data_IF_941452276249
#
_entry.id   IF_941452276249
#
_cell.length_a   1.000
_cell.length_b   1.000
_cell.length_c   1.000
_cell.angle_alpha   90.00
_cell.angle_beta   90.00
_cell.angle_gamma   90.00
#
_symmetry.space_group_name_H-M   'P 1'
#
loop_
_entity.id
_entity.type
_entity.pdbx_description
1 polymer ?
#
# COMPACT_ATOMS: atom_id res chain seq x y z
N UNK A 1 18.65 14.24 -12.22
CA UNK A 1 18.40 12.37 -11.73
C UNK A 1 16.92 12.33 -12.52
N UNK A 2 15.90 12.83 -11.70
CA UNK A 2 14.86 11.90 -11.95
C UNK A 2 14.33 11.61 -13.56
N UNK A 3 14.48 13.30 -14.12
CA UNK A 3 14.86 12.96 -15.60
C UNK A 3 15.24 12.34 -16.42
N UNK A 4 16.58 11.72 -15.87
CA UNK A 4 17.48 10.62 -16.61
C UNK A 4 17.15 9.33 -16.26
N UNK A 5 16.31 8.94 -15.26
CA UNK A 5 15.70 7.89 -15.22
C UNK A 5 14.64 7.64 -15.69
N UNK A 6 13.67 8.58 -16.19
CA UNK A 6 12.36 8.59 -17.33
C UNK A 6 12.93 8.33 -18.82
N UNK A 7 13.93 9.13 -19.02
CA UNK A 7 14.74 8.95 -20.52
C UNK A 7 15.25 7.47 -20.67
N UNK A 8 15.67 6.84 -19.61
CA UNK A 8 16.16 5.43 -19.56
C UNK A 8 14.35 4.59 -20.12
N UNK A 9 13.99 4.75 -19.14
CA UNK A 9 12.32 4.17 -19.18
C UNK A 9 11.69 4.47 -20.68
N UNK A 10 11.65 5.47 -21.37
CA UNK A 10 10.96 5.46 -22.86
C UNK A 10 12.14 5.08 -23.58
N UNK A 11 13.37 4.94 -23.36
CA UNK A 11 14.61 4.38 -24.54
C UNK A 11 13.72 3.02 -24.33
N UNK A 12 13.68 2.35 -23.29
CA UNK A 12 13.02 1.02 -23.54
C UNK A 12 11.53 0.72 -23.84
N UNK A 13 10.98 1.94 -24.42
CA UNK A 13 9.70 1.48 -24.63
C UNK A 13 8.68 1.54 -23.95
N UNK A 14 8.70 2.16 -22.31
CA UNK A 14 8.02 2.13 -21.18
C UNK A 14 7.61 3.97 -20.86
N UNK A 15 6.46 4.67 -21.06
CA UNK A 15 5.83 5.86 -21.10
C UNK A 15 4.73 6.16 -20.34
N UNK A 16 4.53 4.73 -19.24
CA UNK A 16 3.14 4.47 -18.13
C UNK A 16 3.95 5.49 -16.68
N UNK A 17 3.09 5.71 -15.47
CA UNK A 17 3.61 6.20 -14.89
C UNK A 17 4.19 4.61 -14.02
N UNK A 18 5.21 4.37 -13.11
CA UNK A 18 5.21 3.76 -12.64
C UNK A 18 4.92 3.50 -11.32
N UNK A 19 4.17 4.55 -10.50
CA UNK A 19 3.69 4.28 -9.69
C UNK A 19 2.26 2.87 -9.32
N UNK A 20 1.96 3.27 -10.53
CA UNK A 20 0.67 2.34 -10.70
C UNK A 20 1.28 1.20 -10.71
N UNK A 21 1.90 0.46 -11.54
CA UNK A 21 2.06 -1.07 -11.05
C UNK A 21 2.71 -1.50 -9.90
N UNK A 22 3.15 -0.69 -9.11
CA UNK A 22 4.18 -0.49 -7.87
C UNK A 22 3.06 -0.91 -6.52
N UNK A 23 1.89 -0.28 -6.80
CA UNK A 23 0.95 0.36 -6.07
C UNK A 23 0.28 -1.06 -6.01
N UNK A 24 -0.03 -2.10 -6.67
CA UNK A 24 -0.30 -3.63 -6.90
C UNK A 24 0.12 -4.21 -6.07
N UNK A 25 1.58 -4.15 -5.31
CA UNK A 25 2.37 -5.12 -4.28
C UNK A 25 1.41 -5.06 -2.91
N UNK A 26 2.07 -3.40 -2.19
CA UNK A 26 0.96 -3.26 -0.77
C UNK A 26 -0.05 -3.43 -0.84
N UNK A 27 -0.97 -2.97 -1.86
CA UNK A 27 -2.75 -3.56 -2.01
C UNK A 27 -2.76 -4.70 -1.99
N UNK A 28 -2.42 -5.76 -2.55
CA UNK A 28 -2.33 -7.26 -2.77
C UNK A 28 -2.66 -7.79 -1.29
N UNK A 29 -0.98 -7.20 -0.68
CA UNK A 29 -0.51 -7.41 0.25
C UNK A 29 -1.63 -8.16 1.69
N UNK A 30 -2.32 -6.03 1.76
CA UNK A 30 -3.12 -5.49 2.53
C UNK A 30 -4.54 -6.67 2.43
N UNK A 31 -5.12 -6.81 1.44
CA UNK A 31 -6.01 -8.13 0.93
C UNK A 31 -5.68 -8.99 1.53
N UNK A 32 -4.43 -9.58 1.00
CA UNK A 32 -4.26 -10.84 1.97
C UNK A 32 -3.78 -11.29 3.02
N UNK A 33 -3.58 -10.11 3.71
CA UNK A 33 -3.56 -10.16 5.40
C UNK A 33 -4.75 -10.26 5.81
N UNK A 34 -5.78 -9.40 5.33
CA UNK A 34 -7.24 -9.42 5.93
C UNK A 34 -7.75 -10.49 5.64
N UNK A 35 -7.88 -10.97 4.53
CA UNK A 35 -8.55 -12.43 3.90
C UNK A 35 -8.09 -13.91 5.11
N UNK A 36 -6.64 -13.58 5.10
CA UNK A 36 -6.22 -14.36 6.13
C UNK A 36 -6.33 -14.50 7.33
N UNK A 37 -6.31 -13.08 8.09
CA UNK A 37 -6.71 -12.73 9.62
C UNK A 37 -8.28 -13.08 9.95
N UNK A 38 -9.21 -12.97 8.51
CA UNK A 38 -10.60 -13.21 9.22
C UNK A 38 -10.58 -14.82 9.01
N UNK A 39 -9.97 -16.14 7.86
CA UNK A 39 -9.54 -17.04 8.14
C UNK A 39 -9.06 -18.04 9.52
N UNK A 40 -8.02 -17.32 9.67
CA UNK A 40 -7.77 -17.29 11.22
C UNK A 40 -8.55 -17.36 12.35
N UNK A 41 -9.46 -16.18 12.10
CA UNK A 41 -9.93 -15.97 13.74
C UNK A 41 -10.98 -16.41 13.58
N UNK A 42 -11.74 -16.82 12.48
CA UNK A 42 -13.04 -17.59 12.24
C UNK A 42 -12.66 -19.07 13.11
N UNK A 43 -11.22 -19.83 12.24
CA UNK A 43 -11.14 -21.43 12.30
C UNK A 43 -10.14 -21.63 13.33
N UNK A 44 -9.25 -20.58 13.76
CA UNK A 44 -8.84 -20.50 15.23
C UNK A 44 -6.87 -21.32 14.26
N UNK A 45 -7.11 -20.85 13.07
CA UNK A 45 -5.61 -21.82 12.68
C UNK A 45 -4.38 -20.98 12.70
N UNK A 46 -3.37 -20.88 13.19
CA UNK A 46 -2.48 -20.32 13.49
C UNK A 46 -1.58 -20.00 12.65
N UNK A 47 -1.46 -20.86 11.61
CA UNK A 47 -0.50 -21.06 10.54
C UNK A 47 -0.99 -19.70 9.42
N UNK A 48 -2.18 -19.49 9.48
CA UNK A 48 -2.65 -18.18 8.80
C UNK A 48 -2.68 -16.96 9.32
N UNK A 49 -2.54 -17.35 10.87
CA UNK A 49 -2.81 -15.86 11.29
C UNK A 49 -0.81 -15.40 11.53
N UNK A 50 0.28 -16.19 11.21
CA UNK A 50 1.34 -15.89 10.40
C UNK A 50 1.92 -15.49 9.13
N UNK A 51 0.83 -16.19 8.32
CA UNK A 51 0.91 -15.67 6.89
C UNK A 51 0.11 -14.36 6.68
N UNK A 52 -1.20 -14.05 7.63
CA UNK A 52 -1.87 -12.42 7.62
C UNK A 52 -0.49 -11.76 8.23
N UNK A 53 0.34 -11.82 8.80
CA UNK A 53 1.09 -10.90 9.41
C UNK A 53 2.58 -10.76 8.61
N UNK A 54 2.95 -11.86 8.20
CA UNK A 54 3.61 -11.99 7.18
C UNK A 54 3.42 -10.86 5.76
N UNK A 55 2.07 -11.26 5.11
CA UNK A 55 1.50 -10.09 4.30
C UNK A 55 1.73 -8.86 4.88
N UNK A 56 1.06 -8.23 6.04
CA UNK A 56 1.33 -7.00 6.59
C UNK A 56 2.84 -6.39 6.73
N UNK A 57 3.62 -7.15 7.04
CA UNK A 57 4.90 -6.85 6.70
C UNK A 57 5.58 -6.56 5.48
N UNK A 58 5.17 -7.66 4.59
CA UNK A 58 5.31 -7.38 3.42
C UNK A 58 4.77 -5.86 2.80
N UNK A 59 3.76 -5.97 3.42
CA UNK A 59 3.07 -4.56 2.63
C UNK A 59 3.68 -3.23 2.84
N UNK A 60 4.39 -3.40 4.30
CA UNK A 60 5.06 -1.83 4.64
C UNK A 60 6.09 -1.79 4.18
N UNK A 61 7.43 -2.91 3.76
CA UNK A 61 8.12 -3.08 3.15
C UNK A 61 7.70 -2.34 1.76
N UNK A 62 6.76 -3.00 1.14
CA UNK A 62 6.40 -2.95 -0.23
C UNK A 62 6.46 -0.91 -0.48
N UNK A 63 5.64 -0.40 0.94
CA UNK A 63 5.08 1.13 0.47
C UNK A 63 6.05 1.78 0.68
N UNK A 64 7.22 1.56 0.96
CA UNK A 64 8.91 2.74 0.56
C UNK A 64 9.11 2.60 -0.30
N UNK A 65 9.21 2.14 -0.91
CA UNK A 65 9.69 2.19 -2.66
C UNK A 65 8.36 2.90 -3.50
N UNK A 66 6.86 2.49 -3.38
CA UNK A 66 5.81 2.92 -3.60
C UNK A 66 5.63 4.58 -3.32
N UNK A 67 5.96 4.83 -2.39
CA UNK A 67 6.12 6.27 -2.34
C UNK A 67 7.03 7.28 -2.68
N UNK A 68 8.42 6.24 -3.00
CA UNK A 68 9.63 7.07 -3.18
C UNK A 68 9.04 7.44 -5.29
N UNK A 69 8.86 6.16 -5.61
CA UNK A 69 8.31 6.28 -7.20
C UNK A 69 6.36 6.95 -7.11
N UNK A 70 5.78 7.05 -6.42
CA UNK A 70 4.98 8.17 -6.43
C UNK A 70 5.40 9.20 -6.17
N UNK A 71 6.23 9.65 -6.02
CA UNK A 71 6.62 10.96 -5.51
C UNK A 71 6.87 11.72 -6.81
N UNK A 72 8.06 10.76 -7.38
CA UNK A 72 8.75 11.10 -8.72
C UNK A 72 8.07 11.09 -9.99
N UNK A 73 6.80 10.16 -9.98
CA UNK A 73 6.06 10.88 -11.04
C UNK A 73 4.90 11.51 -10.76
N UNK A 74 4.98 12.09 -9.37
CA UNK A 74 3.91 13.38 -9.16
C UNK A 74 4.97 14.47 -9.73
N UNK A 75 6.48 14.76 -9.99
CA UNK A 75 7.30 15.36 -10.39
C UNK A 75 7.65 15.43 -12.05
N UNK A 76 7.76 14.35 -12.27
CA UNK A 76 7.51 14.31 -13.59
C UNK A 76 6.54 14.18 -14.90
N UNK A 77 5.04 13.90 -14.38
CA UNK A 77 4.19 13.97 -14.84
C UNK A 77 3.03 14.63 -14.72
N UNK A 78 3.29 15.65 -13.47
CA UNK A 78 2.37 16.36 -13.17
C UNK A 78 3.37 18.12 -12.50
N UNK A 79 4.43 17.63 -13.10
CA UNK A 79 5.24 19.19 -12.96
C UNK A 79 4.70 19.59 -11.24
N UNK A 80 4.74 18.52 -10.25
CA UNK A 80 4.63 18.74 -8.78
C UNK A 80 3.45 20.12 -8.33
N UNK A 81 2.42 19.98 -9.35
CA UNK A 81 1.27 20.69 -9.14
C UNK A 81 0.44 19.81 -8.34
N UNK A 82 -0.62 20.28 -7.36
CA UNK A 82 -1.19 20.19 -6.26
C UNK A 82 -2.89 19.82 -6.74
N UNK A 83 -2.60 18.47 -7.45
CA UNK A 83 -4.32 18.32 -7.67
C UNK A 83 -4.99 17.86 -6.72
N UNK A 84 -6.28 17.21 -6.48
CA UNK A 84 -6.94 17.30 -5.52
C UNK A 84 -6.75 15.93 -4.93
N UNK A 85 -6.77 14.90 -5.86
CA UNK A 85 -6.23 13.37 -5.48
C UNK A 85 -5.09 13.57 -4.96
N UNK A 86 -4.00 14.34 -5.48
CA UNK A 86 -2.74 13.75 -4.95
C UNK A 86 -2.80 14.55 -3.29
N UNK A 87 -3.47 15.70 -2.91
CA UNK A 87 -3.35 16.20 -1.76
C UNK A 87 -4.32 15.28 -0.93
N UNK A 88 -5.33 14.22 -1.00
CA UNK A 88 -5.82 13.69 -0.52
C UNK A 88 -5.21 11.99 -0.47
N UNK A 89 -4.36 11.64 -1.65
CA UNK A 89 -3.48 10.63 -1.50
C UNK A 89 -2.07 10.94 -0.14
N UNK A 90 -1.57 11.56 -0.09
CA UNK A 90 -0.48 12.16 0.64
C UNK A 90 -0.64 11.69 2.24
N UNK A 91 -1.83 12.51 2.79
CA UNK A 91 -2.39 11.67 4.41
C UNK A 91 -2.45 10.90 4.62
N UNK A 92 -3.68 10.17 3.41
CA UNK A 92 -3.60 8.63 3.42
C UNK A 92 -2.81 7.40 3.35
N UNK A 93 -1.40 7.97 2.44
CA UNK A 93 -0.60 7.30 2.37
C UNK A 93 0.56 7.16 4.09
N UNK A 94 0.59 8.08 4.40
CA UNK A 94 0.82 8.64 5.75
C UNK A 94 -0.10 7.87 6.91
N UNK A 95 -0.93 8.36 6.63
CA UNK A 95 -2.36 6.87 7.77
C UNK A 95 -1.72 5.85 7.30
N UNK A 96 -1.28 5.32 6.07
CA UNK A 96 -1.51 3.53 5.62
C UNK A 96 -0.01 3.40 6.25
N UNK A 97 1.22 3.98 6.61
CA UNK A 97 1.99 3.96 6.91
C UNK A 97 2.18 3.82 8.83
N UNK A 98 1.44 4.53 9.52
CA UNK A 98 0.99 4.26 10.65
C UNK A 98 0.27 2.96 10.99
N UNK A 99 -0.87 2.80 10.42
CA UNK A 99 -1.72 1.66 10.43
C UNK A 99 -0.56 0.41 10.21
N UNK A 100 0.13 0.29 9.57
CA UNK A 100 1.30 -0.87 8.83
C UNK A 100 2.03 -1.39 9.92
N UNK A 101 2.45 0.04 10.58
CA UNK A 101 3.60 -0.39 11.49
C UNK A 101 2.55 -0.97 13.34
N UNK A 102 1.40 -0.05 12.82
CA UNK A 102 0.95 -0.66 14.03
C UNK A 102 0.40 -2.02 13.95
N UNK A 103 0.12 -2.25 13.20
CA UNK A 103 -0.08 -3.90 12.41
C UNK A 103 0.66 -5.18 12.91
N UNK A 104 2.04 -4.53 12.32
CA UNK A 104 3.08 -5.04 12.38
C UNK A 104 3.59 -5.60 14.02
N UNK A 105 3.21 -4.33 15.03
CA UNK A 105 3.52 -3.96 16.21
C UNK A 105 3.10 -5.72 17.17
N UNK A 106 1.33 -4.85 16.48
CA UNK A 106 0.61 -5.83 17.46
C UNK A 106 0.51 -7.58 16.93
N UNK A 107 1.12 -7.40 15.92
CA UNK A 107 1.23 -8.89 15.32
C UNK A 107 2.40 -9.82 15.68
N UNK A 108 3.19 -9.02 15.91
CA UNK A 108 5.18 -9.51 16.14
C UNK A 108 5.32 -10.92 16.80
N UNK A 109 4.52 -10.59 18.31
CA UNK A 109 4.75 -12.00 18.96
C UNK A 109 3.46 -12.80 18.76
N UNK A 110 2.18 -12.79 18.40
CA UNK A 110 0.68 -13.31 18.14
C UNK A 110 0.62 -14.83 17.61
N UNK A 111 0.44 -15.88 18.11
CA UNK A 111 0.24 -16.57 17.45
C UNK A 111 -0.88 -17.11 17.06
N UNK A 112 -2.09 -15.96 17.69
CA UNK A 112 -3.39 -16.01 17.17
C UNK A 112 -4.03 -14.44 16.87
N UNK A 113 -4.95 -14.01 16.01
CA UNK A 113 -5.72 -13.01 15.98
C UNK A 113 -6.03 -12.81 16.68
N UNK A 114 -5.77 -11.43 17.23
CA UNK A 114 -6.46 -11.03 18.25
C UNK A 114 -8.10 -9.39 17.27
N UNK A 115 -8.51 -9.38 18.27
CA UNK A 115 -9.75 -8.51 17.92
C UNK A 115 -9.03 -6.94 17.44
N UNK A 116 -8.05 -6.29 18.31
CA UNK A 116 -7.39 -5.41 17.67
C UNK A 116 -6.59 -5.72 16.09
N UNK A 117 -5.84 -6.57 16.35
CA UNK A 117 -5.06 -6.44 15.52
C UNK A 117 -6.17 -6.87 13.83
N UNK A 118 -7.61 -7.58 13.85
CA UNK A 118 -8.55 -7.69 12.95
C UNK A 118 -9.29 -6.41 12.70
N UNK A 119 -9.31 -5.40 13.36
CA UNK A 119 -9.83 -4.16 13.47
C UNK A 119 -8.43 -3.20 12.32
N UNK A 120 -7.21 -3.40 12.87
CA UNK A 120 -6.27 -2.85 12.28
C UNK A 120 -5.77 -2.92 10.98
N UNK A 121 -6.53 -4.61 10.85
CA UNK A 121 -6.26 -5.15 9.23
C UNK A 121 -7.06 -4.45 8.52
N UNK A 122 -8.50 -4.13 8.63
CA UNK A 122 -9.90 -3.66 8.25
C UNK A 122 -9.48 -2.10 7.98
N UNK A 123 -8.72 -1.25 8.78
CA UNK A 123 -8.55 -0.20 8.51
C UNK A 123 -7.44 -0.38 7.65
N UNK A 124 -6.34 -0.93 7.50
CA UNK A 124 -5.79 -0.77 6.50
C UNK A 124 -6.47 -1.07 4.98
N UNK A 125 -7.17 -2.45 5.35
CA UNK A 125 -8.06 -2.06 4.08
C UNK A 125 -8.77 -1.09 3.35
N UNK A 126 -9.60 -0.64 4.23
CA UNK A 126 -10.54 0.72 3.68
C UNK A 126 -9.45 1.62 3.41
N UNK A 127 -8.37 1.81 3.75
CA UNK A 127 -7.24 3.07 3.46
C UNK A 127 -6.65 2.57 1.97
N UNK A 128 -6.60 1.60 1.94
CA UNK A 128 -6.10 1.16 0.60
C UNK A 128 -6.74 1.50 -0.53
N UNK A 129 -8.12 0.90 -0.37
CA UNK A 129 -9.10 1.26 -1.08
C UNK A 129 -9.29 2.50 -1.42
N UNK A 130 -9.89 3.64 -0.59
CA UNK A 130 -9.49 4.98 -0.75
C UNK A 130 -8.10 5.29 -1.42
N UNK A 131 -6.83 4.93 -0.85
CA UNK A 131 -6.07 5.22 -1.95
C UNK A 131 -6.30 4.72 -3.66
N UNK A 132 -6.66 3.77 -4.01
CA UNK A 132 -6.93 3.06 -5.24
C UNK A 132 -8.01 4.22 -5.93
N UNK A 133 -9.14 4.27 -5.05
CA UNK A 133 -10.18 5.38 -5.40
C UNK A 133 -9.82 6.68 -6.24
N UNK A 134 -8.97 7.31 -5.54
CA UNK A 134 -8.32 8.70 -5.68
C UNK A 134 -7.00 8.55 -6.56
N UNK A 135 -6.54 7.30 -6.89
CA UNK A 135 -5.52 6.93 -7.72
C UNK A 135 -6.29 6.69 -9.17
N UNK A 136 -7.67 5.68 -9.30
CA UNK A 136 -8.12 5.79 -10.73
C UNK A 136 -8.98 7.64 -10.60
N UNK A 137 -9.55 8.32 -10.37
CA UNK A 137 -9.80 9.57 -10.25
C UNK A 137 -8.17 10.61 -11.22
N UNK A 138 -7.40 10.49 -10.53
CA UNK A 138 -6.19 10.81 -11.01
C UNK A 138 -5.83 10.21 -12.38
N UNK A 139 -6.08 9.52 -12.55
CA UNK A 139 -5.43 8.78 -14.40
C UNK A 139 -6.81 9.11 -15.57
N UNK A 140 -8.15 9.06 -14.68
CA UNK A 140 -9.20 8.73 -15.70
C UNK A 140 -10.69 10.40 -15.22
N UNK A 141 -10.08 11.14 -14.15
CA UNK A 141 -10.83 12.60 -13.61
C UNK A 141 -10.03 13.67 -14.44
#
# INVERSE_FOLDING_TARGET
>A
MIEFFYKILTTIGYTHPIHAPTTHIPVGMVIGAFIFAIVSWKFRKDNMARTAHHCITLALFALLPTVIVGVMDWQHYYAGAWLFPIKMKLPLAGLLFILLVSAVSVGYRATTISKQALIIYALCLLNVTALGYFGVELVYG
#
